data_IF_687233682015
#
_entry.id   IF_687233682015
#
_cell.length_a   1.000
_cell.length_b   1.000
_cell.length_c   1.000
_cell.angle_alpha   90.00
_cell.angle_beta   90.00
_cell.angle_gamma   90.00
#
_symmetry.space_group_name_H-M   'P 1'
#
loop_
_entity.id
_entity.type
_entity.pdbx_description
1 polymer ?
#
# COMPACT_ATOMS: atom_id res chain seq x y z
N UNK A 1 30.74 39.26 8.36
CA UNK A 1 29.45 38.69 7.80
C UNK A 1 29.29 37.30 8.39
N UNK A 2 28.00 37.81 9.44
CA UNK A 2 27.38 36.31 9.63
C UNK A 2 26.73 35.54 8.59
N UNK A 3 27.04 34.70 8.42
CA UNK A 3 26.79 33.72 7.35
C UNK A 3 25.60 33.05 8.18
N UNK A 4 24.36 33.24 7.85
CA UNK A 4 22.94 32.57 8.47
C UNK A 4 22.79 31.49 7.92
N UNK A 5 23.76 30.47 8.96
CA UNK A 5 23.57 29.20 8.10
C UNK A 5 22.28 28.38 8.93
N UNK A 6 21.72 28.54 7.85
CA UNK A 6 19.54 27.87 8.09
C UNK A 6 19.82 26.57 8.37
N UNK A 7 20.54 25.86 8.94
CA UNK A 7 20.50 24.65 9.79
C UNK A 7 19.14 24.25 9.73
N UNK A 8 18.28 23.50 9.61
CA UNK A 8 17.16 23.05 10.38
C UNK A 8 17.33 21.91 11.41
N UNK A 9 16.29 21.72 12.28
CA UNK A 9 16.59 21.04 13.60
C UNK A 9 15.74 19.79 12.74
N UNK A 10 16.46 18.54 13.56
CA UNK A 10 15.69 17.31 13.51
C UNK A 10 14.19 17.33 14.69
N UNK A 11 13.38 16.28 14.50
CA UNK A 11 12.05 16.50 15.84
C UNK A 11 12.99 16.45 16.72
N UNK A 12 12.13 16.95 18.02
CA UNK A 12 12.54 16.75 19.59
C UNK A 12 12.74 14.93 20.28
N UNK A 13 11.01 14.54 19.21
CA UNK A 13 11.06 13.38 19.80
C UNK A 13 10.63 12.02 18.34
N UNK A 14 10.29 11.02 18.29
CA UNK A 14 10.22 9.84 17.02
C UNK A 14 8.94 9.61 18.02
N UNK A 15 8.95 9.12 19.52
CA UNK A 15 8.05 8.11 20.23
C UNK A 15 7.67 9.21 21.15
N UNK A 16 6.24 8.56 20.86
CA UNK A 16 4.69 9.05 21.81
C UNK A 16 4.25 8.09 22.66
N UNK A 17 4.32 8.09 23.66
CA UNK A 17 3.78 7.15 24.47
C UNK A 17 1.95 7.41 25.34
N UNK A 18 1.18 6.34 24.46
CA UNK A 18 -0.25 6.55 25.17
C UNK A 18 -0.10 5.47 26.62
N UNK A 19 -0.09 5.91 27.80
CA UNK A 19 -0.07 5.05 28.71
C UNK A 19 1.04 3.85 28.09
N UNK A 20 1.17 2.06 28.37
CA UNK A 20 2.11 1.43 28.01
C UNK A 20 2.28 1.63 26.15
N UNK A 21 1.71 1.84 25.63
CA UNK A 21 1.68 1.94 24.04
C UNK A 21 2.83 2.91 23.40
N UNK A 22 3.79 2.21 22.79
CA UNK A 22 4.91 3.57 22.03
C UNK A 22 4.16 3.63 20.64
N UNK A 23 3.70 4.67 20.59
CA UNK A 23 3.38 5.15 19.28
C UNK A 23 4.30 5.83 18.46
N UNK A 24 5.44 5.29 17.33
CA UNK A 24 6.21 5.63 16.26
C UNK A 24 5.86 6.17 15.47
N UNK A 25 6.75 8.00 15.22
CA UNK A 25 6.50 8.56 13.80
C UNK A 25 6.60 7.83 12.65
N UNK A 26 7.78 6.58 13.00
CA UNK A 26 7.79 5.71 11.52
C UNK A 26 6.92 4.87 11.24
N UNK A 27 6.41 4.60 11.99
CA UNK A 27 5.27 3.05 11.85
C UNK A 27 3.92 4.29 11.03
N UNK A 28 4.16 4.68 11.45
CA UNK A 28 2.65 5.99 11.18
C UNK A 28 2.96 6.20 9.89
N UNK A 29 4.12 6.42 9.13
CA UNK A 29 4.36 7.47 7.89
C UNK A 29 4.50 5.86 7.11
N UNK A 30 5.13 4.74 7.44
CA UNK A 30 4.81 3.41 6.98
C UNK A 30 3.64 3.32 6.62
N UNK A 31 2.36 3.39 7.58
CA UNK A 31 1.26 3.23 7.21
C UNK A 31 0.62 4.30 6.09
N UNK A 32 0.57 5.11 6.32
CA UNK A 32 0.45 6.71 5.57
C UNK A 32 1.26 6.20 4.15
N UNK A 33 2.50 5.68 4.09
CA UNK A 33 2.56 5.14 2.86
C UNK A 33 1.96 4.22 2.36
N UNK A 34 1.51 3.11 2.44
CA UNK A 34 1.00 1.93 2.19
C UNK A 34 -0.31 2.18 2.20
N UNK A 35 -1.39 2.82 2.70
CA UNK A 35 -2.40 3.57 2.24
C UNK A 35 -2.47 4.82 1.28
N UNK A 36 -1.32 5.29 0.79
CA UNK A 36 -1.18 6.31 -0.22
C UNK A 36 -1.11 5.44 -1.47
N UNK A 37 -0.22 4.01 -1.44
CA UNK A 37 0.03 3.61 -2.78
C UNK A 37 -1.46 2.24 -3.03
N UNK A 38 -1.85 2.14 -2.11
CA UNK A 38 -3.27 1.16 -1.96
C UNK A 38 -4.32 2.60 -2.90
N UNK A 39 -4.65 3.27 -2.30
CA UNK A 39 -5.30 4.25 -2.79
C UNK A 39 -5.01 4.94 -4.09
N UNK A 40 -4.12 4.91 -4.65
CA UNK A 40 -3.36 5.45 -6.02
C UNK A 40 -3.70 4.16 -6.67
N UNK A 41 -3.05 2.99 -6.04
CA UNK A 41 -2.98 1.73 -6.80
C UNK A 41 -4.58 1.79 -7.12
N UNK A 42 -5.15 1.24 -6.78
CA UNK A 42 -6.87 0.94 -6.87
C UNK A 42 -7.37 1.73 -7.62
N UNK A 43 -7.23 3.07 -7.81
CA UNK A 43 -7.72 4.14 -8.93
C UNK A 43 -7.26 4.09 -10.36
N UNK A 44 -5.95 3.54 -10.10
CA UNK A 44 -5.22 3.14 -11.26
C UNK A 44 -5.63 1.60 -12.02
N UNK A 45 -5.67 0.98 -10.81
CA UNK A 45 -6.01 -0.09 -11.84
C UNK A 45 -7.80 -0.61 -12.26
N UNK A 46 -8.38 0.50 -11.43
CA UNK A 46 -10.08 0.69 -11.88
C UNK A 46 -9.99 1.26 -13.33
N UNK A 47 -8.94 2.48 -13.73
CA UNK A 47 -8.46 3.47 -15.09
C UNK A 47 -8.02 2.70 -15.81
N UNK A 48 -7.22 1.59 -15.93
CA UNK A 48 -6.48 0.15 -16.87
C UNK A 48 -8.08 -0.44 -17.04
N UNK A 49 -9.33 -0.67 -16.65
CA UNK A 49 -10.13 -1.67 -16.85
C UNK A 49 -10.30 -2.36 -15.96
N UNK A 50 -8.88 -2.47 -14.64
CA UNK A 50 -9.50 -3.58 -13.79
C UNK A 50 -11.07 -3.54 -12.87
N UNK A 51 -11.11 -4.47 -11.26
CA UNK A 51 -12.08 -4.41 -10.75
C UNK A 51 -11.56 -3.75 -9.69
N UNK A 52 -12.39 -2.34 -9.59
CA UNK A 52 -12.30 -1.57 -8.14
C UNK A 52 -12.44 -2.58 -6.42
N UNK A 53 -11.44 -2.73 -5.80
CA UNK A 53 -11.41 -3.23 -4.41
C UNK A 53 -10.17 -4.60 -4.53
N UNK A 54 -9.76 -4.83 -5.99
CA UNK A 54 -8.86 -6.18 -5.91
C UNK A 54 -7.05 -6.07 -5.16
N UNK A 55 -7.13 -4.66 -5.42
CA UNK A 55 -5.79 -4.07 -4.87
C UNK A 55 -5.68 -4.78 -3.78
N UNK A 56 -6.76 -4.31 -3.00
CA UNK A 56 -6.83 -4.46 -1.21
C UNK A 56 -6.82 -5.99 -1.37
N UNK A 57 -7.89 -6.59 -1.85
CA UNK A 57 -8.00 -8.23 -1.93
C UNK A 57 -6.04 -8.54 -1.82
N UNK A 58 -5.56 -8.19 -2.96
CA UNK A 58 -4.26 -8.84 -3.28
C UNK A 58 -3.53 -8.46 -1.83
N UNK A 59 -3.06 -6.95 -1.52
CA UNK A 59 -2.45 -6.46 -0.25
C UNK A 59 -2.52 -7.31 1.11
N UNK A 60 -4.35 -8.18 0.94
CA UNK A 60 -3.94 -8.88 2.36
C UNK A 60 -3.24 -10.11 2.16
N UNK A 61 -2.65 -10.47 0.96
CA UNK A 61 -0.97 -11.42 1.11
C UNK A 61 0.07 -10.56 0.69
N UNK A 62 -0.03 -9.48 0.22
CA UNK A 62 1.28 -9.13 -0.14
C UNK A 62 1.99 -8.56 1.53
N UNK A 63 1.24 -7.86 1.93
CA UNK A 63 1.47 -7.03 2.95
C UNK A 63 2.01 -8.02 4.24
N UNK A 64 1.00 -9.12 4.65
CA UNK A 64 1.11 -10.30 5.68
C UNK A 64 2.89 -11.13 5.51
N UNK A 65 2.86 -11.19 3.78
CA UNK A 65 3.79 -12.19 3.18
C UNK A 65 5.00 -11.11 3.73
N UNK A 66 5.41 -10.02 3.14
CA UNK A 66 6.51 -9.36 3.17
C UNK A 66 6.70 -8.89 4.65
N UNK A 67 5.85 -8.62 6.03
CA UNK A 67 6.19 -8.78 7.50
C UNK A 67 6.96 -10.04 7.48
N UNK A 68 6.12 -11.14 7.15
CA UNK A 68 7.02 -12.75 7.61
C UNK A 68 8.28 -12.67 6.84
N UNK A 69 8.12 -12.20 5.54
CA UNK A 69 9.63 -12.13 4.86
C UNK A 69 10.78 -11.65 5.49
N UNK A 70 10.46 -10.14 5.93
CA UNK A 70 11.14 -9.25 6.37
C UNK A 70 11.88 -9.69 8.03
N UNK A 71 10.87 -10.36 8.52
CA UNK A 71 11.46 -10.93 9.83
C UNK A 71 12.49 -11.88 9.47
N UNK A 72 12.06 -13.04 8.79
CA UNK A 72 12.76 -14.21 8.32
C UNK A 72 13.89 -13.81 8.04
N UNK A 73 13.98 -12.51 7.17
CA UNK A 73 15.31 -12.50 6.69
C UNK A 73 16.46 -11.89 7.54
N UNK A 74 15.73 -11.08 8.31
CA UNK A 74 16.03 -10.31 9.70
C UNK A 74 16.86 -11.57 10.54
N UNK A 75 16.22 -12.09 11.01
CA UNK A 75 16.49 -13.38 11.63
C UNK A 75 17.40 -14.19 11.04
N UNK A 76 17.58 -14.53 10.00
CA UNK A 76 18.67 -15.22 8.96
C UNK A 76 19.96 -14.35 8.93
N UNK A 77 20.16 -13.49 9.22
CA UNK A 77 20.96 -12.28 9.06
C UNK A 77 21.82 -12.00 10.26
N UNK A 78 20.79 -11.72 10.90
CA UNK A 78 21.18 -11.34 12.61
C UNK A 78 20.81 -12.30 14.05
N UNK A 79 20.98 -13.97 13.27
CA UNK A 79 20.61 -14.92 13.97
C UNK A 79 21.51 -14.87 15.63
N UNK A 80 22.65 -14.66 15.59
CA UNK A 80 23.26 -14.78 16.96
C UNK A 80 22.60 -13.81 18.01
N UNK A 81 21.82 -12.92 17.76
CA UNK A 81 21.50 -11.79 18.39
C UNK A 81 19.98 -12.40 19.69
N UNK A 82 19.79 -13.38 18.37
CA UNK A 82 18.23 -14.72 19.13
C UNK A 82 18.88 -15.91 19.46
N UNK A 83 19.45 -16.83 19.00
CA UNK A 83 20.36 -17.82 19.16
C UNK A 83 21.69 -18.28 19.75
N UNK A 84 22.34 -17.21 19.65
CA UNK A 84 24.16 -17.35 20.09
C UNK A 84 24.00 -17.00 21.70
N UNK A 85 24.93 -17.43 22.15
CA UNK A 85 25.06 -17.49 23.44
C UNK A 85 24.59 -15.97 24.38
N UNK A 86 23.90 -16.24 25.19
CA UNK A 86 23.17 -14.83 25.82
C UNK A 86 22.31 -14.34 24.84
N UNK A 87 21.54 -15.28 23.86
CA UNK A 87 20.76 -14.36 22.89
C UNK A 87 19.46 -14.12 23.37
N UNK A 88 18.42 -13.47 22.96
CA UNK A 88 17.47 -12.92 23.31
C UNK A 88 16.29 -14.03 23.51
N UNK A 89 16.84 -15.34 22.30
CA UNK A 89 15.84 -16.45 22.63
C UNK A 89 14.17 -16.47 21.69
N UNK A 90 13.42 -17.09 21.54
CA UNK A 90 12.39 -17.28 20.26
C UNK A 90 11.55 -16.43 20.66
N UNK A 91 11.17 -15.96 21.97
CA UNK A 91 9.89 -14.56 22.10
C UNK A 91 10.39 -13.30 21.81
N UNK A 92 11.72 -13.10 21.53
CA UNK A 92 11.90 -11.82 20.82
C UNK A 92 12.17 -11.92 19.54
N UNK A 93 12.11 -13.24 19.11
CA UNK A 93 12.32 -13.43 17.75
C UNK A 93 10.81 -13.53 16.62
N UNK A 94 10.16 -13.93 17.62
CA UNK A 94 8.56 -13.74 16.99
C UNK A 94 7.80 -12.12 17.30
N UNK A 95 8.43 -11.06 18.42
CA UNK A 95 8.34 -9.69 18.50
C UNK A 95 8.61 -8.95 17.52
N UNK A 96 7.52 -8.53 16.23
CA UNK A 96 8.05 -7.83 15.25
C UNK A 96 7.63 -6.30 15.23
N UNK A 97 7.08 -6.34 16.23
CA UNK A 97 7.15 -4.53 16.83
C UNK A 97 8.33 -4.33 17.64
N UNK A 98 9.49 -4.86 18.00
CA UNK A 98 10.25 -4.20 18.68
C UNK A 98 11.66 -3.59 17.23
N UNK A 99 11.44 -3.93 15.95
CA UNK A 99 11.58 -4.29 15.44
C UNK A 99 12.76 -5.15 14.18
N UNK A 100 13.37 -4.66 13.27
CA UNK A 100 14.27 -6.13 12.71
C UNK A 100 13.52 -7.02 11.92
N UNK A 101 13.29 -5.77 10.56
CA UNK A 101 12.94 -6.06 9.27
C UNK A 101 13.76 -6.15 8.49
N UNK A 102 14.28 -7.27 7.48
CA UNK A 102 14.90 -7.06 6.48
C UNK A 102 14.09 -6.54 5.20
N UNK A 103 14.38 -5.73 3.94
CA UNK A 103 14.08 -5.31 3.26
C UNK A 103 13.95 -6.34 1.98
N UNK A 104 15.10 -7.36 1.98
CA UNK A 104 15.26 -8.26 0.96
C UNK A 104 14.01 -9.27 1.21
N UNK A 105 14.15 -9.79 2.48
CA UNK A 105 13.04 -11.02 3.00
C UNK A 105 11.58 -10.09 2.61
N UNK A 106 11.52 -9.17 3.07
CA UNK A 106 9.86 -8.17 2.59
C UNK A 106 9.70 -8.08 1.35
N UNK A 107 10.77 -8.01 0.40
CA UNK A 107 10.69 -7.60 -1.28
C UNK A 107 10.46 -9.55 -1.58
N UNK A 108 10.85 -10.26 -1.51
CA UNK A 108 10.72 -11.50 -1.90
C UNK A 108 9.47 -12.60 -1.49
N UNK A 109 9.23 -12.23 -0.13
CA UNK A 109 7.93 -13.13 0.15
C UNK A 109 6.70 -11.92 -0.19
N UNK A 110 6.76 -10.61 -0.11
CA UNK A 110 5.74 -9.42 -0.91
C UNK A 110 5.11 -9.85 -1.97
N UNK A 111 6.46 -9.80 -2.95
CA UNK A 111 6.23 -10.13 -4.39
C UNK A 111 6.12 -11.88 -4.56
N UNK A 112 6.07 -13.02 -3.91
CA UNK A 112 5.14 -13.98 -3.86
C UNK A 112 3.67 -14.15 -3.16
N UNK A 113 3.75 -13.31 -2.27
CA UNK A 113 2.13 -12.53 -1.61
C UNK A 113 1.50 -12.15 -3.24
N UNK A 114 1.85 -10.80 -3.56
CA UNK A 114 1.45 -10.52 -4.47
C UNK A 114 0.86 -11.36 -5.48
N UNK A 115 1.95 -12.25 -6.41
CA UNK A 115 1.91 -13.82 -7.27
C UNK A 115 0.72 -14.28 -7.21
N UNK A 116 0.34 -14.60 -5.37
CA UNK A 116 -0.52 -15.41 -5.16
C UNK A 116 -1.95 -14.85 -5.20
N UNK A 117 -1.96 -13.34 -4.65
CA UNK A 117 -3.11 -12.65 -5.26
C UNK A 117 -3.11 -12.77 -6.46
N UNK A 118 -2.33 -12.30 -7.09
CA UNK A 118 -2.60 -11.84 -8.58
C UNK A 118 -3.16 -13.24 -9.30
N UNK A 119 -2.73 -14.39 -8.89
CA UNK A 119 -3.21 -16.10 -9.81
C UNK A 119 -5.00 -16.01 -8.88
N UNK A 120 -5.08 -15.57 -7.80
CA UNK A 120 -6.20 -16.19 -6.77
C UNK A 120 -7.69 -15.34 -8.11
N UNK A 121 -6.93 -14.08 -8.33
CA UNK A 121 -8.06 -12.95 -9.11
C UNK A 121 -8.07 -13.36 -10.48
N UNK A 122 -7.45 -13.98 -10.87
CA UNK A 122 -6.91 -14.35 -12.39
C UNK A 122 -6.07 -12.94 -13.02
N UNK A 123 -5.62 -12.30 -12.39
CA UNK A 123 -5.30 -11.42 -13.06
C UNK A 123 -3.40 -11.30 -13.07
N UNK A 124 -3.09 -10.54 -14.48
CA UNK A 124 -1.36 -10.82 -14.84
C UNK A 124 -0.27 -9.88 -13.91
N UNK A 125 0.42 -10.13 -13.21
CA UNK A 125 1.25 -9.56 -11.89
C UNK A 125 1.76 -8.24 -12.83
N UNK A 126 2.30 -8.37 -13.92
CA UNK A 126 3.19 -7.29 -13.89
C UNK A 126 1.91 -6.06 -14.07
N UNK A 127 1.02 -6.49 -14.78
CA UNK A 127 -0.11 -4.85 -15.23
C UNK A 127 -0.46 -4.44 -13.45
N UNK A 128 -0.59 -5.54 -12.79
CA UNK A 128 -0.59 -5.42 -11.28
C UNK A 128 0.37 -4.22 -10.56
N UNK A 129 1.37 -4.45 -10.85
CA UNK A 129 2.96 -3.90 -10.59
C UNK A 129 3.04 -2.90 -11.39
N UNK A 130 2.26 -2.58 -12.30
CA UNK A 130 2.29 -1.14 -13.43
C UNK A 130 1.33 -0.35 -12.49
N UNK A 131 0.08 -0.72 -12.19
CA UNK A 131 -0.56 -0.01 -11.89
C UNK A 131 -0.17 0.41 -10.22
N UNK A 132 0.28 -0.28 -9.24
CA UNK A 132 1.21 0.44 -8.07
C UNK A 132 2.29 0.63 -7.49
N UNK A 133 3.18 1.10 -9.38
CA UNK A 133 4.26 1.56 -9.34
C UNK A 133 4.61 2.93 -8.74
N UNK A 134 3.37 4.05 -8.94
CA UNK A 134 4.13 5.42 -8.85
C UNK A 134 3.08 5.69 -6.81
N UNK A 135 1.90 4.26 -6.72
CA UNK A 135 1.98 4.55 -5.18
C UNK A 135 3.16 4.13 -4.15
N UNK A 136 3.97 3.06 -5.00
CA UNK A 136 4.87 2.46 -3.99
C UNK A 136 5.92 3.54 -3.89
N UNK A 137 6.58 4.08 -5.02
CA UNK A 137 7.59 5.28 -5.23
C UNK A 137 6.94 6.48 -4.18
N UNK A 138 5.89 6.92 -4.35
CA UNK A 138 5.17 8.06 -3.05
C UNK A 138 5.33 7.39 -1.66
N UNK A 139 4.74 6.06 -1.15
CA UNK A 139 4.81 5.41 -0.24
C UNK A 139 6.23 5.50 0.75
N UNK A 140 7.73 5.18 -0.45
CA UNK A 140 8.87 5.08 -0.13
C UNK A 140 9.15 6.95 -0.05
N UNK A 141 8.64 7.47 -0.36
CA UNK A 141 8.54 9.15 -0.69
C UNK A 141 8.21 9.38 1.10
N UNK A 142 7.02 8.91 1.36
CA UNK A 142 6.48 9.04 2.71
C UNK A 142 7.57 8.44 4.00
N UNK A 143 7.93 7.39 3.73
CA UNK A 143 8.27 6.30 4.89
C UNK A 143 9.82 7.29 4.80
N UNK A 144 10.56 8.10 4.00
CA UNK A 144 11.82 9.12 4.47
C UNK A 144 11.56 10.09 5.46
N UNK A 145 10.50 10.60 5.61
CA UNK A 145 10.19 11.63 7.02
C UNK A 145 10.24 10.42 8.18
N UNK A 146 9.87 9.12 8.16
CA UNK A 146 10.31 8.19 9.81
C UNK A 146 11.59 8.37 10.00
N UNK A 147 12.66 8.45 9.00
CA UNK A 147 14.05 8.14 9.18
C UNK A 147 14.06 9.68 9.89
N UNK A 148 14.08 11.08 9.64
CA UNK A 148 14.20 12.35 9.86
C UNK A 148 13.47 12.26 11.42
N UNK A 149 12.67 11.67 11.66
CA UNK A 149 12.36 11.60 13.12
C UNK A 149 12.92 10.70 14.46
N UNK A 150 13.29 9.70 13.41
CA UNK A 150 14.38 8.93 13.84
C UNK A 150 15.81 9.08 14.42
N UNK A 151 16.22 10.62 13.12
CA UNK A 151 17.70 10.88 13.42
C UNK A 151 18.43 9.68 12.77
N UNK A 152 18.33 8.67 11.85
CA UNK A 152 18.77 8.03 11.05
C UNK A 152 19.03 7.95 9.79
N UNK A 153 19.64 6.95 8.93
CA UNK A 153 20.23 7.11 7.82
C UNK A 153 20.48 8.20 7.34
N UNK A 154 21.47 9.20 7.92
CA UNK A 154 21.61 10.73 7.63
C UNK A 154 23.22 10.83 6.54
N UNK A 155 23.67 11.29 6.13
CA UNK A 155 24.87 11.55 5.40
C UNK A 155 26.13 12.08 6.18
N UNK A 156 27.24 12.28 5.78
CA UNK A 156 28.53 12.50 5.98
C UNK A 156 27.96 14.20 6.82
N UNK A 157 28.79 14.79 8.17
CA UNK A 157 29.20 15.80 8.06
C UNK A 157 29.21 16.63 7.70
N UNK A 158 28.65 17.96 7.19
CA UNK A 158 28.26 19.17 6.40
C UNK A 158 28.50 20.49 7.14
N UNK A 159 29.04 20.81 6.07
CA UNK A 159 28.78 22.77 6.63
C UNK A 159 27.93 23.34 5.32
N UNK A 160 27.01 22.43 4.87
CA UNK A 160 26.05 23.28 3.71
C UNK A 160 24.63 23.91 4.25
N UNK A 161 24.67 25.04 3.80
CA UNK A 161 23.46 25.94 4.63
C UNK A 161 22.12 25.29 4.90
N UNK A 162 22.09 24.26 4.32
CA UNK A 162 20.66 23.25 4.64
C UNK A 162 21.13 22.31 5.61
N UNK A 163 21.91 22.02 6.00
CA UNK A 163 22.23 20.92 7.10
C UNK A 163 21.46 20.42 7.93
N UNK A 164 21.35 19.30 8.39
CA UNK A 164 20.64 18.62 9.51
C UNK A 164 20.93 18.59 10.76
N UNK A 165 20.73 18.92 11.76
CA UNK A 165 20.75 19.28 12.91
C UNK A 165 20.32 17.99 13.24
N UNK A 166 21.48 17.27 14.07
CA UNK A 166 21.09 15.94 15.28
C UNK A 166 21.24 15.95 16.60
N UNK A 167 20.04 16.26 17.45
CA UNK A 167 20.38 16.31 18.56
C UNK A 167 20.68 15.10 19.46
N UNK A 168 21.53 15.12 20.53
CA UNK A 168 21.38 14.14 21.66
C UNK A 168 20.42 14.32 22.39
N UNK A 169 19.77 12.68 22.57
CA UNK A 169 18.09 12.56 22.58
C UNK A 169 18.25 11.87 24.33
N UNK A 170 18.20 12.01 25.45
CA UNK A 170 17.67 11.44 26.54
C UNK A 170 16.86 10.59 26.34
N UNK A 171 17.06 9.33 26.79
CA UNK A 171 16.08 7.92 27.12
C UNK A 171 15.02 8.06 28.31
N UNK A 172 14.19 7.20 28.22
CA UNK A 172 13.91 7.31 29.75
C UNK A 172 14.46 6.62 30.96
N UNK A 173 15.41 6.11 30.86
CA UNK A 173 16.56 5.61 31.91
C UNK A 173 17.69 7.02 32.08
N UNK A 174 17.67 7.54 31.17
CA UNK A 174 18.43 9.13 31.84
C UNK A 174 19.64 8.85 30.60
N UNK A 175 19.88 7.45 29.65
CA UNK A 175 20.95 7.75 28.91
C UNK A 175 21.11 8.59 27.85
N UNK A 176 21.82 9.42 27.23
CA UNK A 176 22.12 10.35 26.67
C UNK A 176 22.58 9.92 25.37
N UNK A 177 22.08 9.42 24.31
CA UNK A 177 23.07 9.10 22.72
C UNK A 177 21.68 9.75 21.51
N UNK A 178 22.43 10.29 20.31
CA UNK A 178 21.83 10.85 19.54
C UNK A 178 21.24 9.57 18.88
N UNK A 179 21.38 8.64 18.74
CA UNK A 179 20.74 7.50 18.17
C UNK A 179 19.62 6.60 19.04
N UNK A 180 19.12 7.60 19.93
CA UNK A 180 18.00 7.01 21.35
C UNK A 180 16.68 6.76 20.35
N UNK A 181 15.96 5.66 19.78
CA UNK A 181 15.15 6.10 19.44
C UNK A 181 13.83 6.52 20.14
N UNK A 182 13.85 6.34 21.38
CA UNK A 182 12.56 6.18 22.29
C UNK A 182 13.08 7.63 23.55
N UNK A 183 14.07 8.52 22.69
CA UNK A 183 14.59 9.62 23.37
C UNK A 183 14.03 11.00 22.88
N UNK A 184 14.26 11.68 24.24
CA UNK A 184 13.65 13.10 24.17
C UNK A 184 14.88 14.21 23.44
N UNK A 185 14.93 14.98 22.60
CA UNK A 185 16.19 16.18 22.36
C UNK A 185 16.32 16.81 23.84
N UNK A 186 17.53 16.89 23.91
CA UNK A 186 18.25 17.82 25.09
C UNK A 186 18.30 19.20 24.69
N UNK A 187 18.25 19.49 23.34
CA UNK A 187 18.42 20.94 22.59
C UNK A 187 19.83 21.11 22.46
N UNK A 188 20.73 19.87 22.80
CA UNK A 188 22.12 20.04 22.36
C UNK A 188 22.77 19.38 20.62
N UNK A 189 22.99 20.56 20.11
CA UNK A 189 23.21 19.52 18.45
C UNK A 189 24.33 18.45 18.57
N UNK A 190 24.64 17.18 18.60
CA UNK A 190 25.43 16.58 18.60
C UNK A 190 26.55 16.48 17.07
N UNK A 191 25.58 16.62 16.06
CA UNK A 191 25.94 16.71 14.36
C UNK A 191 25.10 17.41 13.44
N UNK A 192 25.94 17.93 12.69
CA UNK A 192 25.28 18.80 11.26
C UNK A 192 25.77 18.06 10.38
N UNK A 193 24.61 17.41 9.58
CA UNK A 193 24.92 16.42 8.49
C UNK A 193 23.77 16.76 7.52
N UNK A 194 24.61 16.02 6.28
CA UNK A 194 23.33 15.98 5.36
C UNK A 194 22.22 15.18 5.15
N UNK A 195 21.26 15.80 4.90
CA UNK A 195 20.00 15.09 5.14
C UNK A 195 19.78 14.42 3.95
N UNK A 196 19.99 13.21 3.63
CA UNK A 196 19.83 12.05 2.78
C UNK A 196 18.54 11.56 2.50
N UNK A 197 17.95 11.84 4.14
CA UNK A 197 15.73 11.28 4.18
C UNK A 197 15.68 12.62 2.99
N UNK A 198 15.94 13.73 2.87
CA UNK A 198 15.39 15.38 2.15
C UNK A 198 15.69 14.42 0.52
N UNK A 199 17.48 14.55 0.46
CA UNK A 199 17.40 13.89 -0.73
C UNK A 199 16.63 13.44 -1.68
N UNK A 200 16.58 11.90 -0.78
CA UNK A 200 15.58 10.94 -1.13
C UNK A 200 14.01 11.13 -1.61
N UNK A 201 13.35 11.89 -0.79
CA UNK A 201 12.13 12.10 -0.66
C UNK A 201 12.04 12.79 -1.91
N UNK A 202 12.61 13.87 -2.13
CA UNK A 202 12.76 14.83 -3.10
C UNK A 202 12.79 13.93 -4.39
N UNK A 203 13.81 12.79 -5.15
CA UNK A 203 14.25 12.13 -6.05
C UNK A 203 13.01 11.39 -6.07
N UNK A 204 12.56 10.66 -5.10
CA UNK A 204 11.38 9.97 -5.46
C UNK A 204 9.74 10.19 -5.39
N UNK A 205 9.96 11.88 -4.93
CA UNK A 205 8.50 12.81 -5.79
C UNK A 205 9.17 12.98 -6.92
N UNK A 206 10.31 13.40 -7.35
CA UNK A 206 10.44 13.53 -9.04
C UNK A 206 10.27 12.41 -9.61
N UNK A 207 10.63 11.09 -9.13
CA UNK A 207 9.91 9.74 -9.78
C UNK A 207 8.68 9.57 -9.64
N UNK A 208 7.85 9.93 -9.22
CA UNK A 208 6.42 9.42 -8.94
C UNK A 208 5.82 10.48 -10.13
N UNK A 209 5.93 11.68 -10.15
CA UNK A 209 5.67 12.48 -11.01
C UNK A 209 6.09 12.04 -12.53
N UNK A 210 7.46 11.37 -12.60
CA UNK A 210 7.44 10.85 -13.37
C UNK A 210 7.17 10.22 -14.71
N UNK A 211 7.02 9.12 -13.47
CA UNK A 211 5.68 8.19 -13.79
C UNK A 211 4.61 8.19 -14.16
N UNK A 212 3.78 9.03 -13.33
CA UNK A 212 2.28 9.50 -13.76
C UNK A 212 2.71 10.16 -15.11
N UNK A 213 3.59 10.69 -15.74
CA UNK A 213 3.74 11.88 -16.81
C UNK A 213 3.88 10.28 -18.19
N UNK A 214 5.11 9.63 -17.66
CA UNK A 214 5.53 8.45 -18.70
C UNK A 214 4.00 7.83 -18.72
N UNK A 215 3.56 7.38 -18.13
CA UNK A 215 1.98 6.25 -18.03
C UNK A 215 0.81 7.27 -19.38
N UNK A 216 0.88 8.74 -19.01
CA UNK A 216 -0.45 9.34 -19.99
C UNK A 216 0.06 9.44 -21.00
N UNK A 217 1.61 9.46 -21.28
CA UNK A 217 2.51 10.09 -23.22
C UNK A 217 3.00 8.49 -23.75
N UNK A 218 3.23 7.69 -23.02
CA UNK A 218 3.57 6.52 -23.56
C UNK A 218 2.90 4.69 -23.44
N UNK A 219 1.93 4.68 -22.79
CA UNK A 219 0.94 3.87 -23.04
C UNK A 219 1.38 2.21 -22.09
N UNK A 220 2.15 2.71 -21.37
CA UNK A 220 2.95 1.97 -20.07
C UNK A 220 2.36 0.64 -19.86
N UNK A 221 2.70 -0.81 -20.19
CA UNK A 221 2.04 -1.94 -19.63
C UNK A 221 3.03 -3.08 -19.47
N UNK A 222 2.76 -3.93 -19.34
CA UNK A 222 3.33 -5.33 -19.53
C UNK A 222 4.51 -5.44 -18.20
N UNK A 223 4.34 -4.60 -17.31
CA UNK A 223 5.44 -4.53 -15.92
C UNK A 223 6.44 -3.50 -16.36
N UNK A 224 6.59 -2.96 -17.82
CA UNK A 224 7.49 -1.95 -17.78
C UNK A 224 7.28 -0.47 -17.22
N UNK A 225 5.98 0.12 -16.66
CA UNK A 225 6.13 1.19 -15.72
C UNK A 225 6.74 1.10 -14.74
N UNK A 226 6.57 -0.57 -14.15
CA UNK A 226 7.32 -0.61 -12.84
C UNK A 226 8.60 -1.43 -13.17
N UNK A 227 9.06 -1.46 -14.11
CA UNK A 227 10.48 -1.43 -14.61
C UNK A 227 11.57 0.03 -14.27
N UNK A 228 10.52 1.18 -15.16
CA UNK A 228 10.84 2.20 -14.88
C UNK A 228 10.84 2.80 -13.60
N UNK A 229 10.15 2.52 -12.81
CA UNK A 229 10.23 2.54 -11.03
C UNK A 229 11.50 2.59 -10.69
N UNK A 230 11.39 0.86 -10.98
CA UNK A 230 12.91 -0.25 -10.55
C UNK A 230 13.91 0.59 -11.03
N UNK A 231 14.48 0.94 -12.26
CA UNK A 231 15.46 1.78 -13.05
C UNK A 231 15.95 3.46 -12.11
N UNK A 232 14.64 4.01 -12.18
CA UNK A 232 14.84 5.19 -11.64
C UNK A 232 15.08 5.82 -9.85
N UNK A 233 14.14 4.29 -9.51
CA UNK A 233 14.97 4.64 -7.88
C UNK A 233 16.30 3.63 -7.62
N UNK A 234 16.73 3.39 -8.38
CA UNK A 234 18.09 2.38 -8.26
C UNK A 234 18.96 3.89 -8.70
N UNK A 235 18.73 4.41 -9.29
CA UNK A 235 19.61 6.19 -9.97
C UNK A 235 19.95 6.81 -8.71
N UNK A 236 18.69 6.91 -8.17
CA UNK A 236 18.38 8.26 -6.84
C UNK A 236 19.27 6.85 -5.77
N UNK A 237 19.06 5.68 -5.46
CA UNK A 237 19.42 5.40 -4.42
C UNK A 237 21.16 4.76 -4.63
N UNK A 238 21.46 4.35 -5.41
CA UNK A 238 22.80 4.60 -6.19
C UNK A 238 23.60 5.90 -5.83
N UNK A 239 23.25 7.33 -6.38
CA UNK A 239 23.55 8.43 -5.65
C UNK A 239 23.70 8.68 -4.24
N UNK A 240 22.59 8.81 -3.39
CA UNK A 240 22.26 8.90 -2.20
C UNK A 240 23.33 7.63 -0.79
N UNK A 241 23.76 7.01 -1.92
CA UNK A 241 24.73 5.88 -1.02
C UNK A 241 25.79 6.41 -1.29
N UNK A 242 26.63 7.42 -1.86
CA UNK A 242 27.52 7.89 -1.96
C UNK A 242 27.50 9.14 -1.08
N UNK A 243 27.11 9.61 -0.60
CA UNK A 243 26.84 10.36 0.42
C UNK A 243 26.67 9.60 1.81
N UNK A 244 26.06 8.85 2.03
CA UNK A 244 26.24 8.16 3.23
C UNK A 244 27.03 7.79 4.00
N UNK A 245 26.94 7.94 5.26
CA UNK A 245 27.87 7.62 6.23
C UNK A 245 28.31 6.55 7.37
N UNK A 246 26.62 5.79 7.17
CA UNK A 246 26.48 4.94 7.99
C UNK A 246 27.39 3.10 7.42
N UNK A 247 27.77 2.96 8.61
CA UNK A 247 28.58 1.28 8.52
C UNK A 247 27.63 0.18 7.13
N UNK A 248 28.62 -0.09 6.00
CA UNK A 248 28.35 -0.71 5.00
C UNK A 248 29.58 -1.76 4.74
N UNK A 249 28.88 -3.00 4.52
CA UNK A 249 29.98 -3.88 3.53
C UNK A 249 30.62 -3.57 2.08
N UNK A 250 32.20 -3.37 2.14
CA UNK A 250 32.37 -3.25 1.44
C UNK A 250 33.41 -3.95 0.63
N UNK A 251 32.91 -4.09 -0.89
CA UNK A 251 33.76 -4.89 -1.93
C UNK A 251 34.26 -4.32 -2.98
N UNK A 252 35.98 -3.91 -2.71
CA UNK A 252 36.88 -3.43 -3.78
C UNK A 252 36.95 -1.86 -3.33
N UNK A 253 36.51 -1.44 -1.94
CA UNK A 253 36.39 -0.25 -1.53
C UNK A 253 35.00 0.33 -2.03
N UNK A 254 33.96 -0.23 -2.41
CA UNK A 254 33.01 0.29 -3.00
C UNK A 254 31.48 -0.23 -2.07
N UNK A 255 30.93 0.47 -1.45
CA UNK A 255 29.56 -0.10 -0.53
C UNK A 255 28.80 -1.64 -1.62
N UNK A 256 28.40 -2.59 -1.07
CA UNK A 256 27.76 -3.51 -1.48
C UNK A 256 26.47 -3.14 -2.48
N UNK A 257 25.91 -2.22 -1.43
CA UNK A 257 24.15 -1.37 -2.05
C UNK A 257 24.45 -0.60 -3.54
N UNK A 258 25.70 -0.15 -3.90
CA UNK A 258 25.98 0.57 -5.20
C UNK A 258 25.75 -0.89 -6.21
N UNK A 259 26.35 -1.62 -5.98
CA UNK A 259 26.54 -3.47 -7.13
C UNK A 259 25.39 -3.51 -6.92
N UNK A 260 24.42 -3.40 -5.47
CA UNK A 260 22.92 -4.12 -5.79
C UNK A 260 21.89 -3.02 -7.08
N UNK A 261 22.49 -1.90 -6.75
CA UNK A 261 21.47 -0.95 -7.28
C UNK A 261 22.09 -0.98 -8.80
N UNK A 262 22.82 -1.11 -9.11
CA UNK A 262 24.04 -1.02 -9.94
C UNK A 262 23.07 -2.29 -11.39
N UNK A 263 23.17 -3.40 -10.59
CA UNK A 263 22.57 -5.15 -11.37
C UNK A 263 21.07 -4.93 -11.38
N UNK A 264 20.40 -4.15 -10.45
CA UNK A 264 18.88 -4.00 -10.42
C UNK A 264 18.49 -3.18 -11.62
N UNK A 265 19.43 -2.06 -11.49
CA UNK A 265 19.11 -1.33 -12.62
C UNK A 265 19.45 -1.91 -14.36
N UNK A 266 20.32 -2.67 -14.29
CA UNK A 266 20.99 -3.07 -15.62
C UNK A 266 19.45 -3.97 -15.99
N UNK A 267 18.89 -4.99 -14.54
CA UNK A 267 17.64 -5.78 -14.82
C UNK A 267 16.90 -5.44 -15.35
N UNK A 268 16.39 -3.90 -14.40
CA UNK A 268 15.37 -3.25 -15.11
C UNK A 268 15.32 -2.29 -16.29
N UNK A 269 16.36 -2.38 -17.36
CA UNK A 269 16.22 -1.24 -18.11
C UNK A 269 16.31 -2.34 -19.39
N UNK A 270 16.76 -4.18 -19.06
CA UNK A 270 16.91 -4.85 -20.03
C UNK A 270 15.37 -5.77 -20.01
N UNK A 271 14.96 -5.53 -18.95
CA UNK A 271 13.24 -6.15 -19.06
C UNK A 271 12.11 -4.78 -19.63
N UNK A 272 12.41 -3.64 -19.54
CA UNK A 272 12.22 -2.22 -19.93
C UNK A 272 11.74 -2.67 -21.87
N UNK A 273 13.27 -2.93 -22.00
CA UNK A 273 13.58 -3.32 -23.52
C UNK A 273 13.01 -4.73 -23.89
N UNK A 274 12.62 -5.65 -22.95
CA UNK A 274 12.28 -6.52 -23.77
C UNK A 274 11.19 -7.03 -23.60
N UNK A 275 10.21 -6.16 -22.83
CA UNK A 275 8.89 -6.56 -22.47
C UNK A 275 7.94 -6.12 -23.64
N UNK A 276 6.90 -6.43 -23.85
CA UNK A 276 6.06 -6.07 -25.08
C UNK A 276 5.32 -4.69 -24.61
N UNK A 277 5.36 -4.07 -26.10
CA UNK A 277 4.47 -2.93 -25.97
C UNK A 277 3.44 -2.81 -25.86
N UNK A 278 2.71 -1.71 -25.60
CA UNK A 278 1.43 -0.81 -25.28
C UNK A 278 1.15 -1.48 -23.47
N UNK A 279 -0.44 -1.72 -23.76
CA UNK A 279 -0.99 -1.91 -22.49
C UNK A 279 -1.65 -3.02 -22.13
N UNK A 280 -1.87 -3.97 -21.50
CA UNK A 280 -2.63 -4.57 -21.46
C UNK A 280 -4.12 -4.98 -21.73
N UNK A 281 -4.88 -5.88 -22.39
CA UNK A 281 -6.13 -5.59 -22.71
C UNK A 281 -7.08 -5.55 -21.69
N UNK A 282 -7.88 -4.82 -21.39
CA UNK A 282 -8.76 -4.62 -20.01
C UNK A 282 -9.56 -5.92 -19.89
N UNK A 283 -9.93 -6.59 -20.85
CA UNK A 283 -10.61 -7.45 -20.32
C UNK A 283 -9.68 -8.44 -19.61
N UNK A 284 -8.12 -9.23 -19.78
CA UNK A 284 -7.46 -9.78 -19.21
C UNK A 284 -7.32 -9.23 -17.74
N UNK A 285 -7.42 -8.10 -17.45
CA UNK A 285 -7.61 -6.85 -16.01
C UNK A 285 -8.94 -7.57 -15.81
N UNK A 286 -9.75 -8.06 -15.60
CA UNK A 286 -11.07 -8.64 -15.26
C UNK A 286 -11.16 -10.00 -13.97
N UNK A 287 -10.49 -10.68 -14.72
CA UNK A 287 -9.71 -11.53 -13.68
C UNK A 287 -11.31 -12.70 -13.32
N UNK A 288 -11.31 -13.76 -12.57
CA UNK A 288 -11.94 -15.14 -12.85
C UNK A 288 -13.50 -14.31 -12.35
N UNK A 289 -14.15 -13.17 -12.03
CA UNK A 289 -14.82 -13.27 -11.61
C UNK A 289 -16.12 -13.10 -12.44
N UNK A 290 -15.73 -12.52 -13.89
CA UNK A 290 -16.27 -12.64 -15.27
C UNK A 290 -16.16 -13.32 -16.11
N UNK A 291 -16.48 -14.60 -15.65
CA UNK A 291 -17.21 -15.85 -16.61
C UNK A 291 -18.55 -15.12 -16.44
N UNK A 292 -18.90 -14.25 -17.33
CA UNK A 292 -20.33 -13.95 -17.86
C UNK A 292 -21.06 -15.31 -17.93
N UNK A 293 -21.45 -15.88 -17.44
CA UNK A 293 -22.70 -16.93 -17.82
C UNK A 293 -23.27 -16.71 -18.78
N UNK A 294 -22.42 -17.28 -20.09
CA UNK A 294 -22.93 -17.25 -21.50
C UNK A 294 -24.33 -17.64 -21.29
N UNK A 295 -25.49 -17.02 -21.87
CA UNK A 295 -26.97 -17.60 -21.60
C UNK A 295 -26.49 -18.91 -22.13
N UNK A 296 -26.84 -20.01 -21.65
CA UNK A 296 -27.40 -21.31 -21.99
C UNK A 296 -27.52 -20.83 -22.86
N UNK A 297 -27.57 -21.41 -24.22
CA UNK A 297 -28.83 -21.83 -25.47
C UNK A 297 -29.91 -22.83 -25.03
N UNK A 298 -30.47 -22.85 -25.09
CA UNK A 298 -31.61 -23.28 -25.30
C UNK A 298 -31.66 -24.87 -25.40
N UNK A 299 -31.38 -25.52 -24.68
CA UNK A 299 -31.38 -26.85 -26.08
C UNK A 299 -32.64 -27.05 -26.80
N UNK A 300 -31.85 -27.44 -27.92
CA UNK A 300 -32.87 -27.42 -28.72
C UNK A 300 -34.03 -29.04 -28.83
N UNK A 301 -35.19 -28.06 -28.39
CA UNK A 301 -36.47 -28.85 -27.99
C UNK A 301 -36.66 -30.44 -29.14
N UNK A 302 -35.89 -32.11 -28.23
CA UNK A 302 -35.91 -32.51 -29.42
C UNK A 302 -37.33 -32.85 -29.64
N UNK A 303 -37.34 -32.55 -31.02
CA UNK A 303 -39.11 -33.19 -31.49
C UNK A 303 -39.23 -34.42 -31.71
N UNK A 304 -39.73 -35.21 -30.30
CA UNK A 304 -40.11 -36.46 -30.64
C UNK A 304 -41.13 -37.00 -31.68
N UNK A 305 -40.53 -37.84 -32.97
CA UNK A 305 -41.51 -38.18 -33.52
C UNK A 305 -42.29 -39.11 -33.30
N UNK A 306 -43.84 -38.71 -33.43
CA UNK A 306 -44.08 -39.72 -32.70
C UNK A 306 -44.80 -40.48 -33.94
N UNK A 307 -44.15 -41.37 -34.59
CA UNK A 307 -44.94 -42.12 -35.73
C UNK A 307 -46.22 -43.09 -35.32
N UNK A 308 -46.86 -42.50 -35.93
CA UNK A 308 -48.70 -43.21 -36.19
C UNK A 308 -48.28 -44.82 -36.56
N UNK A 309 -49.05 -45.65 -35.76
CA UNK A 309 -49.39 -46.80 -35.78
C UNK A 309 -51.33 -46.64 -35.73
N UNK A 310 -52.16 -46.84 -36.90
CA UNK A 310 -53.54 -46.98 -36.76
C UNK A 310 -53.76 -48.42 -36.37
N UNK A 311 -54.70 -48.52 -36.00
CA UNK A 311 -55.56 -49.38 -36.06
C UNK A 311 -57.00 -49.49 -35.00
N UNK A 312 -58.02 -48.72 -35.17
CA UNK A 312 -59.48 -49.15 -35.13
C UNK A 312 -59.96 -49.50 -33.97
N UNK A 313 -61.18 -48.89 -33.28
CA UNK A 313 -62.14 -49.39 -32.22
C UNK A 313 -63.40 -48.66 -32.05
N UNK A 314 -64.31 -48.38 -32.55
CA UNK A 314 -65.62 -48.01 -31.98
C UNK A 314 -66.08 -48.04 -30.73
N UNK A 315 -67.07 -46.48 -30.36
CA UNK A 315 -68.20 -46.44 -29.58
C UNK A 315 -68.25 -46.21 -28.21
N UNK A 316 -68.72 -45.12 -27.99
CA UNK A 316 -69.52 -44.84 -26.43
C UNK A 316 -69.43 -43.30 -26.05
N UNK A 317 -70.06 -42.63 -26.03
CA UNK A 317 -71.83 -42.85 -25.77
C UNK A 317 -71.63 -41.19 -24.45
N UNK A 318 -71.63 -39.87 -24.57
CA UNK A 318 -72.27 -38.87 -23.50
C UNK A 318 -71.64 -38.98 -22.24
N UNK A 319 -71.95 -37.32 -22.16
CA UNK A 319 -73.09 -36.02 -21.89
C UNK A 319 -72.37 -35.42 -20.99
N UNK A 320 -72.46 -34.24 -21.07
CA UNK A 320 -73.41 -33.29 -20.21
C UNK A 320 -72.06 -32.38 -19.66
N UNK A 321 -72.23 -30.89 -19.59
CA UNK A 321 -73.12 -29.70 -19.29
C UNK A 321 -72.63 -29.52 -17.92
N UNK A 322 -71.83 -28.18 -17.79
CA UNK A 322 -72.48 -27.15 -17.37
C UNK A 322 -71.21 -25.94 -16.82
N UNK A 323 -71.25 -25.19 -17.78
CA UNK A 323 -71.64 -23.72 -16.83
C UNK A 323 -70.93 -23.43 -15.25
N UNK A 324 -70.43 -22.22 -14.96
CA UNK A 324 -70.84 -20.69 -15.56
C UNK A 324 -69.38 -19.81 -15.47
N UNK A 325 -69.06 -19.05 -15.78
CA UNK A 325 -69.54 -17.65 -15.97
C UNK A 325 -68.90 -16.77 -14.87
N UNK A 326 -68.55 -15.89 -14.70
CA UNK A 326 -68.47 -14.92 -14.05
C UNK A 326 -67.07 -14.00 -13.78
N UNK A 327 -66.66 -13.26 -15.15
CA UNK A 327 -67.21 -11.18 -14.87
C UNK A 327 -65.98 -11.10 -13.96
N UNK A 328 -65.65 -9.88 -14.28
CA UNK A 328 -65.30 -8.57 -14.55
C UNK A 328 -64.70 -7.60 -13.14
N UNK A 329 -63.80 -7.41 -13.30
CA UNK A 329 -63.57 -5.78 -13.86
C UNK A 329 -63.61 -4.78 -12.89
N UNK A 330 -63.06 -3.73 -12.75
CA UNK A 330 -62.95 -2.49 -12.31
C UNK A 330 -61.96 -2.26 -11.43
N UNK A 331 -60.99 -1.69 -11.60
CA UNK A 331 -60.77 -0.10 -11.46
C UNK A 331 -60.28 0.84 -10.67
N UNK A 332 -59.34 1.58 -10.70
CA UNK A 332 -59.59 3.17 -10.33
C UNK A 332 -59.12 3.19 -8.91
N UNK A 333 -57.76 3.77 -8.57
CA UNK A 333 -57.54 5.62 -8.52
C UNK A 333 -57.17 6.00 -7.06
N UNK A 334 -56.32 6.32 -7.21
CA UNK A 334 -56.20 8.06 -6.71
C UNK A 334 -55.33 8.39 -5.68
N UNK A 335 -54.05 9.06 -5.70
CA UNK A 335 -53.87 10.47 -5.47
C UNK A 335 -54.17 10.83 -4.41
N UNK A 336 -53.69 11.32 -3.32
CA UNK A 336 -53.27 12.91 -2.50
C UNK A 336 -52.63 12.65 -1.11
N UNK A 337 -51.50 12.95 -1.50
CA UNK A 337 -51.08 14.59 -1.19
C UNK A 337 -51.54 14.92 0.01
N UNK A 338 -50.56 15.30 0.93
CA UNK A 338 -50.41 16.16 2.23
C UNK A 338 -49.62 16.23 2.78
N UNK A 339 -48.58 17.08 2.98
CA UNK A 339 -48.16 18.06 3.92
C UNK A 339 -48.74 18.45 5.43
N UNK A 340 -47.38 18.75 6.13
CA UNK A 340 -47.59 19.73 6.78
C UNK A 340 -47.63 19.44 8.33
N UNK A 341 -46.69 20.34 9.22
CA UNK A 341 -46.89 20.71 10.29
C UNK A 341 -45.45 20.45 11.19
N UNK A 342 -44.24 21.19 11.38
CA UNK A 342 -44.21 22.45 12.31
C UNK A 342 -44.89 22.47 13.72
N UNK A 343 -43.79 22.31 14.51
CA UNK A 343 -43.53 23.60 16.07
C UNK A 343 -42.95 22.65 16.88
N UNK A 344 -41.35 23.20 17.34
CA UNK A 344 -41.46 24.79 18.02
C UNK A 344 -41.74 24.33 19.18
N UNK A 345 -40.69 24.38 20.28
CA UNK A 345 -40.70 25.37 21.36
C UNK A 345 -39.67 24.46 22.32
N UNK A 346 -39.14 24.96 23.00
CA UNK A 346 -38.04 26.68 23.16
C UNK A 346 -37.38 26.09 24.67
N UNK A 347 -36.45 26.75 24.71
CA UNK A 347 -36.07 27.30 25.71
C UNK A 347 -35.71 26.23 27.17
N UNK A 348 -34.96 26.90 27.99
CA UNK A 348 -34.05 28.06 28.52
C UNK A 348 -32.91 27.78 29.80
N UNK A 349 -32.33 28.55 29.82
CA UNK A 349 -31.52 29.09 31.22
C UNK A 349 -30.56 28.23 31.91
N UNK A 350 -29.41 28.58 31.87
CA UNK A 350 -28.91 29.84 32.86
C UNK A 350 -28.27 29.25 34.10
N UNK A 351 -27.39 29.62 34.70
CA UNK A 351 -27.17 29.43 35.70
C UNK A 351 -25.40 29.48 35.90
N UNK A 352 -24.68 29.56 35.69
CA UNK A 352 -23.92 31.01 36.57
C UNK A 352 -23.39 30.47 38.11
N UNK A 353 -21.89 30.97 38.02
CA UNK A 353 -20.79 31.12 38.63
C UNK A 353 -19.87 30.08 39.51
N UNK A 354 -18.81 30.56 39.29
CA UNK A 354 -17.81 31.05 39.65
C UNK A 354 -17.46 30.99 40.99
N UNK A 355 -15.73 30.44 41.41
CA UNK A 355 -15.18 30.52 42.62
C UNK A 355 -14.23 29.80 42.92
N UNK A 356 -13.05 29.89 42.71
CA UNK A 356 -11.73 30.66 43.56
C UNK A 356 -10.92 30.20 44.25
N UNK A 357 -9.73 30.01 43.67
CA UNK A 357 -8.28 29.77 44.56
C UNK A 357 -8.03 28.98 45.30
N UNK A 358 -7.16 28.56 45.48
CA UNK A 358 -5.99 28.79 45.68
C UNK A 358 -5.00 27.92 46.24
N UNK A 359 -3.95 27.42 46.64
CA UNK A 359 -2.67 27.57 47.11
C UNK A 359 -1.52 26.74 46.28
#
# INVERSE_FOLDING_TARGET
VTKLLAYFPSPPQGVWHLGPVPIRAYALFIIAGIVAALLIGDRRWEARGGERGVIYDIALWTVPFGLVGGRLYHLATDWRTYWGPGGAGFGAAVRIWDGGLGIWGAVALGAVGAWIGCRRHGIPLPAFADALAPGIILAQAIGRLGNYFNQELYGRETTLPWGLEIFYRRDPSGYIDPHSLDGVSTGQVALVVQPTFLYELLWNLLIFVALLYADRRLTLGHGRLFALYVAGYCVGRFCVELLRDDTATHIAGIRINSFTSTFVFIGAVVYLMAAPKGREDPESLRGNQYVEEEPAEPEPATVAATTEAATEGVAGRRSRRRRRDGAAARRIGGAGRREAGIRRNGSGRRGERAGSRGT
#
